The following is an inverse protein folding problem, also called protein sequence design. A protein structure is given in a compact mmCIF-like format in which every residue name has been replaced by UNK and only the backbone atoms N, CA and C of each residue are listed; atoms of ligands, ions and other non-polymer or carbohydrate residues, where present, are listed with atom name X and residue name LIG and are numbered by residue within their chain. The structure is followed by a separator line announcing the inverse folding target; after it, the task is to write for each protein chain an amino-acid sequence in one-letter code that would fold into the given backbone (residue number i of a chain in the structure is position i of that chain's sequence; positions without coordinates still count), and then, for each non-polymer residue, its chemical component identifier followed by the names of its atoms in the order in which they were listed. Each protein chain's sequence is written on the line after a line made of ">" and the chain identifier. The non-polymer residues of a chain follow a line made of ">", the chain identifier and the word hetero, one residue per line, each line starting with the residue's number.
data_IF_631135820594
#
_entry.id   IF_631135820594
#
_cell.length_a   1.000
_cell.length_b   1.000
_cell.length_c   1.000
_cell.angle_alpha   90.00
_cell.angle_beta   90.00
_cell.angle_gamma   90.00
#
_symmetry.space_group_name_H-M   'P 1'
#
loop_
_entity.id
_entity.type
_entity.pdbx_description
1 polymer ?
#
# COMPACT_ATOMS: atom_id res chain seq x y z
N UNK A 1 -16.91 -14.41 11.79
CA UNK A 1 -17.33 -14.68 9.78
C UNK A 1 -15.64 -14.24 9.54
N UNK A 2 -15.32 -15.62 8.78
CA UNK A 2 -14.31 -15.52 8.13
C UNK A 2 -14.17 -14.28 6.93
N UNK A 3 -13.12 -13.09 7.33
CA UNK A 3 -12.61 -11.93 6.30
C UNK A 3 -12.25 -13.09 5.25
N UNK A 4 -13.29 -13.04 3.95
CA UNK A 4 -12.83 -13.17 2.41
C UNK A 4 -11.51 -12.42 2.09
N UNK A 5 -10.60 -12.72 2.10
CA UNK A 5 -9.47 -11.74 1.22
C UNK A 5 -9.65 -12.45 0.02
N UNK A 6 -10.32 -11.47 -0.97
CA UNK A 6 -10.07 -11.85 -2.30
C UNK A 6 -8.54 -11.69 -3.02
N UNK A 7 -7.11 -12.94 -3.02
CA UNK A 7 -6.28 -12.34 -3.45
C UNK A 7 -6.56 -12.43 -4.56
N UNK A 8 -6.07 -11.43 -5.67
CA UNK A 8 -6.24 -11.00 -6.86
C UNK A 8 -5.37 -12.62 -7.37
N UNK A 9 -5.45 -13.27 -8.25
CA UNK A 9 -4.95 -14.47 -8.80
C UNK A 9 -3.74 -13.65 -9.45
N UNK A 10 -2.49 -13.77 -9.14
CA UNK A 10 -0.98 -13.18 -9.71
C UNK A 10 -0.97 -14.16 -10.32
N UNK A 11 -0.68 -13.64 -11.97
CA UNK A 11 -0.13 -14.79 -12.79
C UNK A 11 0.95 -15.67 -12.21
N UNK A 12 0.80 -16.85 -12.47
CA UNK A 12 1.74 -18.34 -12.10
C UNK A 12 3.53 -17.76 -12.44
N UNK A 13 3.71 -17.06 -13.37
CA UNK A 13 4.82 -16.48 -13.35
C UNK A 13 5.00 -15.64 -12.35
N UNK A 14 4.59 -15.10 -11.46
CA UNK A 14 4.92 -14.22 -10.03
C UNK A 14 4.96 -15.24 -9.05
N UNK A 15 4.93 -16.02 -9.06
CA UNK A 15 4.90 -17.26 -7.65
C UNK A 15 5.96 -18.65 -8.53
N UNK A 16 6.82 -18.41 -9.49
CA UNK A 16 7.53 -19.07 -10.17
C UNK A 16 8.94 -18.73 -8.84
N UNK A 17 9.29 -20.11 -8.21
CA UNK A 17 10.20 -20.04 -7.36
C UNK A 17 11.70 -21.24 -7.37
N UNK A 18 12.75 -21.14 -7.53
CA UNK A 18 13.51 -19.82 -7.05
C UNK A 18 13.15 -18.97 -8.70
N UNK A 19 13.50 -17.65 -8.63
CA UNK A 19 13.80 -16.95 -9.75
C UNK A 19 15.29 -17.37 -10.20
N UNK A 20 15.42 -17.33 -11.86
CA UNK A 20 16.51 -16.91 -12.65
C UNK A 20 17.13 -15.98 -11.86
N UNK A 21 18.35 -16.48 -11.83
CA UNK A 21 19.28 -14.82 -11.39
C UNK A 21 19.74 -14.28 -11.96
N UNK A 22 19.90 -14.77 -13.21
CA UNK A 22 20.18 -14.32 -14.81
C UNK A 22 19.01 -13.32 -14.89
N UNK A 23 18.15 -13.75 -15.06
CA UNK A 23 16.84 -13.00 -15.65
C UNK A 23 16.48 -11.69 -14.49
N UNK A 24 16.62 -12.15 -13.31
CA UNK A 24 15.65 -11.24 -12.41
C UNK A 24 16.19 -9.38 -12.25
N UNK A 25 16.91 -9.06 -13.06
CA UNK A 25 17.18 -7.99 -13.23
C UNK A 25 16.68 -7.51 -14.53
N UNK A 26 16.64 -8.24 -15.64
CA UNK A 26 15.93 -7.67 -16.99
C UNK A 26 14.64 -8.45 -17.68
N UNK A 27 13.95 -9.58 -16.86
CA UNK A 27 13.15 -10.30 -17.46
C UNK A 27 11.97 -9.16 -17.11
N UNK A 28 10.94 -8.44 -18.16
CA UNK A 28 9.61 -7.74 -18.05
C UNK A 28 9.06 -8.69 -17.30
N UNK A 29 8.51 -7.76 -16.51
CA UNK A 29 7.25 -7.65 -15.42
C UNK A 29 5.80 -8.23 -16.06
N UNK A 30 5.43 -9.47 -16.00
CA UNK A 30 3.97 -9.95 -16.19
C UNK A 30 2.60 -8.86 -15.79
N UNK A 31 3.04 -8.07 -14.50
CA UNK A 31 2.31 -7.13 -14.27
C UNK A 31 2.92 -5.13 -14.40
N UNK A 32 3.25 -5.67 -15.66
CA UNK A 32 4.31 -4.04 -16.16
C UNK A 32 2.94 -3.01 -16.70
N UNK A 33 2.03 -3.69 -17.47
CA UNK A 33 0.89 -3.02 -17.95
C UNK A 33 -0.30 -2.91 -16.88
N UNK A 34 -0.43 -2.81 -15.41
CA UNK A 34 -1.40 -2.52 -14.52
C UNK A 34 -0.81 -1.47 -14.49
N UNK A 35 -1.97 -0.86 -14.91
CA UNK A 35 -1.94 0.85 -13.87
C UNK A 35 -2.99 1.12 -12.91
N UNK A 36 -2.95 2.06 -12.20
CA UNK A 36 -3.76 2.77 -11.64
C UNK A 36 -5.55 2.39 -11.74
N UNK A 37 -6.03 2.75 -12.71
CA UNK A 37 -7.79 2.91 -13.12
C UNK A 37 -7.86 0.83 -13.37
N UNK A 38 -6.90 0.15 -13.84
CA UNK A 38 -7.04 -0.97 -13.68
C UNK A 38 -7.12 -1.59 -12.16
N UNK A 39 -5.95 -1.49 -11.26
CA UNK A 39 -6.20 -1.66 -10.32
C UNK A 39 -7.29 -1.57 -9.69
N UNK A 40 -8.01 0.45 -9.77
CA UNK A 40 -9.03 0.42 -9.21
C UNK A 40 -10.59 0.16 -9.47
N UNK A 41 -10.28 -0.12 -10.50
CA UNK A 41 -11.67 -1.17 -10.90
C UNK A 41 -11.73 -2.50 -10.56
N UNK A 42 -10.77 -3.12 -9.99
CA UNK A 42 -10.71 -4.41 -9.70
C UNK A 42 -10.86 -4.28 -8.00
N UNK A 43 -10.75 -2.99 -7.65
CA UNK A 43 -11.01 -2.93 -5.78
C UNK A 43 -12.25 -2.50 -6.33
N UNK A 44 -13.09 -1.74 -6.88
CA UNK A 44 -14.23 -1.58 -7.26
C UNK A 44 -15.49 -2.59 -7.30
N UNK A 45 -14.90 -3.48 -7.98
CA UNK A 45 -15.03 -4.67 -8.53
C UNK A 45 -15.46 -5.58 -6.77
N UNK A 46 -14.16 -5.82 -6.36
CA UNK A 46 -14.37 -6.19 -5.17
C UNK A 46 -15.15 -5.95 -4.08
N UNK A 47 -15.02 -4.54 -3.61
CA UNK A 47 -15.79 -3.35 -2.97
C UNK A 47 -17.93 -4.38 -3.42
N UNK A 48 -18.02 -4.71 -4.76
CA UNK A 48 -19.63 -5.13 -5.42
C UNK A 48 -19.95 -5.98 -4.89
N UNK A 49 -18.87 -6.77 -5.06
CA UNK A 49 -19.39 -8.17 -4.49
C UNK A 49 -19.46 -8.72 -3.22
N UNK A 50 -18.45 -7.74 -2.05
CA UNK A 50 -18.37 -8.29 -0.68
C UNK A 50 -19.94 -6.99 -0.14
N UNK A 51 -19.64 -6.10 -0.57
CA UNK A 51 -20.95 -4.88 -0.10
C UNK A 51 -22.18 -5.30 -0.29
N UNK A 52 -22.68 -6.08 -1.45
CA UNK A 52 -23.78 -6.94 -1.97
C UNK A 52 -24.83 -5.80 -1.99
N UNK A 53 -24.72 -4.16 -2.27
CA UNK A 53 -25.31 -3.08 -2.26
C UNK A 53 -25.16 -2.37 -1.14
N UNK A 54 -24.63 -2.62 -0.06
CA UNK A 54 -24.24 -2.16 0.83
C UNK A 54 -22.50 -1.21 1.45
N UNK A 55 -22.29 0.05 1.33
CA UNK A 55 -21.46 0.25 1.78
C UNK A 55 -20.16 -0.52 2.63
N UNK A 56 -18.81 -0.52 1.95
CA UNK A 56 -18.29 -0.99 3.01
C UNK A 56 -16.88 -0.53 3.64
N UNK A 57 -16.21 -0.71 4.41
CA UNK A 57 -14.90 -0.45 5.06
C UNK A 57 -13.63 -1.10 4.38
N UNK A 58 -12.90 -0.37 3.79
CA UNK A 58 -11.61 -0.69 3.22
C UNK A 58 -10.75 -0.49 3.74
N UNK A 59 -9.75 -1.32 4.12
CA UNK A 59 -8.22 -0.82 4.89
C UNK A 59 -7.39 -1.07 3.70
N UNK A 60 -6.44 -0.12 3.27
CA UNK A 60 -5.87 0.08 2.34
C UNK A 60 -3.93 -0.04 2.54
N UNK A 61 -3.06 -0.89 2.27
CA UNK A 61 -1.75 -0.50 2.96
C UNK A 61 -0.83 -0.11 1.88
N UNK A 62 0.29 0.57 2.61
CA UNK A 62 0.94 0.57 1.69
C UNK A 62 0.85 1.17 0.00
N UNK A 63 0.94 1.15 -0.97
CA UNK A 63 0.72 1.50 -2.13
C UNK A 63 -0.98 1.20 -2.78
N UNK A 64 -1.91 0.53 -1.75
CA UNK A 64 -2.81 0.03 -1.97
C UNK A 64 -3.54 1.15 -1.95
N UNK A 65 -3.18 2.32 -0.67
CA UNK A 65 -3.78 4.05 -0.81
C UNK A 65 -4.13 4.24 -2.03
N UNK A 66 -3.05 4.35 -2.88
CA UNK A 66 -3.51 5.14 -3.95
C UNK A 66 -4.59 4.37 -5.01
N UNK A 67 -4.62 3.27 -5.22
CA UNK A 67 -5.75 2.46 -5.25
C UNK A 67 -7.12 2.66 -4.54
N UNK A 68 -6.99 2.83 -3.48
CA UNK A 68 -8.35 3.49 -2.57
C UNK A 68 -9.15 5.08 -3.26
N UNK A 69 -7.84 5.73 -2.83
CA UNK A 69 -7.88 6.77 -3.42
C UNK A 69 -8.83 7.24 -4.59
N UNK A 70 -8.73 6.57 -5.26
CA UNK A 70 -9.39 6.46 -6.94
C UNK A 70 -10.51 5.52 -6.53
N UNK A 71 -10.57 4.46 -6.09
CA UNK A 71 -11.91 3.64 -6.15
C UNK A 71 -13.07 4.49 -5.17
N UNK A 72 -12.20 5.52 -4.16
CA UNK A 72 -13.62 5.84 -3.09
C UNK A 72 -13.68 7.59 -3.60
N UNK A 73 -12.71 8.21 -4.78
CA UNK A 73 -13.13 8.70 -5.99
C UNK A 73 -14.15 8.78 -6.65
N UNK A 74 -14.20 7.62 -7.40
CA UNK A 74 -15.34 6.84 -8.54
C UNK A 74 -16.22 6.70 -7.63
N UNK A 75 -16.57 5.79 -6.69
CA UNK A 75 -17.29 5.38 -6.05
C UNK A 75 -17.80 5.60 -4.36
N UNK A 76 -17.57 6.94 -3.80
CA UNK A 76 -17.79 7.22 -2.58
C UNK A 76 -18.87 6.71 -1.95
N UNK A 77 -19.94 6.73 -2.55
CA UNK A 77 -21.42 5.91 -1.55
C UNK A 77 -21.09 4.45 -1.73
N UNK A 78 -20.14 3.99 -1.85
CA UNK A 78 -19.78 2.04 -1.61
C UNK A 78 -18.94 2.16 -0.70
N UNK A 79 -18.11 3.01 -0.63
CA UNK A 79 -16.95 3.40 0.82
C UNK A 79 -17.77 4.02 2.23
N UNK A 80 -18.35 3.36 3.08
CA UNK A 80 -18.24 3.56 3.85
C UNK A 80 -17.34 4.33 5.60
N UNK A 81 -16.08 3.81 4.84
CA UNK A 81 -14.98 3.86 5.35
C UNK A 81 -13.78 3.93 4.88
N UNK A 82 -13.09 5.16 4.45
CA UNK A 82 -11.62 4.51 3.93
C UNK A 82 -10.60 4.55 5.14
N UNK A 83 -9.06 3.23 5.43
CA UNK A 83 -8.21 3.36 6.57
C UNK A 83 -7.70 3.07 5.93
N UNK A 84 -6.08 4.28 5.84
CA UNK A 84 -5.01 4.42 5.71
C UNK A 84 -3.82 3.56 6.09
N UNK A 85 -3.44 2.26 5.93
CA UNK A 85 -2.80 1.71 7.04
C UNK A 85 -1.50 1.95 6.75
N UNK A 86 -0.99 3.01 7.29
CA UNK A 86 0.62 3.50 6.59
C UNK A 86 0.49 3.57 5.06
N UNK A 87 -0.31 4.04 4.80
CA UNK A 87 -0.47 3.87 3.48
C UNK A 87 -0.31 5.35 2.55
N UNK A 88 0.16 5.34 0.96
CA UNK A 88 0.20 6.74 0.16
C UNK A 88 -1.62 6.88 -0.06
N UNK A 89 -1.49 8.53 0.41
CA UNK A 89 -2.82 8.76 0.20
C UNK A 89 -2.52 10.13 -0.42
N UNK A 90 -2.54 9.89 -2.11
CA UNK A 90 -2.17 11.15 -2.50
C UNK A 90 -2.85 12.18 -2.56
N UNK A 91 -2.27 13.42 -2.79
CA UNK A 91 -3.38 14.68 -3.19
C UNK A 91 -3.71 15.20 -4.83
N UNK A 92 -4.92 15.86 -4.58
CA UNK A 92 -5.11 15.48 -6.19
C UNK A 92 -4.41 16.36 -6.91
N UNK A 93 -4.25 14.86 -8.63
CA UNK A 93 -3.56 15.16 -9.74
C UNK A 93 -1.90 15.01 -8.73
N UNK A 94 -1.18 14.79 -7.81
CA UNK A 94 -0.14 14.04 -7.68
C UNK A 94 -0.37 12.94 -7.66
N UNK A 95 0.90 12.33 -8.59
CA UNK A 95 1.40 10.77 -8.38
C UNK A 95 1.87 9.84 -7.51
N UNK A 96 2.03 9.01 -6.95
CA UNK A 96 2.50 8.28 -5.95
C UNK A 96 4.03 8.47 -5.55
N UNK A 97 4.68 8.11 -6.90
CA UNK A 97 6.11 8.44 -7.33
C UNK A 97 6.31 9.96 -6.79
N UNK A 98 6.00 10.68 -7.05
CA UNK A 98 6.36 12.01 -7.06
C UNK A 98 6.75 11.73 -4.66
N UNK A 99 6.37 11.50 -3.95
CA UNK A 99 6.17 11.16 -2.51
C UNK A 99 7.45 10.44 -2.53
N UNK A 100 7.73 9.33 -3.28
CA UNK A 100 9.00 8.96 -2.95
C UNK A 100 10.47 9.34 -2.63
N UNK A 101 10.20 10.76 -3.16
CA UNK A 101 11.57 11.50 -3.69
C UNK A 101 11.13 13.05 -3.04
N UNK A 102 10.24 13.60 -2.14
CA UNK A 102 9.90 14.22 -1.30
C UNK A 102 10.94 14.49 0.27
N UNK A 103 11.40 15.29 0.33
CA UNK A 103 12.28 15.72 1.47
C UNK A 103 11.72 15.09 3.22
N UNK A 104 10.77 14.85 2.85
CA UNK A 104 9.61 13.92 3.98
C UNK A 104 9.83 12.18 4.01
N UNK A 105 10.03 11.84 3.03
CA UNK A 105 10.54 10.81 2.59
C UNK A 105 11.96 10.66 2.79
N UNK A 106 12.72 11.31 2.96
CA UNK A 106 14.31 11.24 2.88
C UNK A 106 14.63 9.85 4.14
N UNK A 107 15.61 9.28 3.49
CA UNK A 107 16.09 7.75 4.53
C UNK A 107 15.17 6.43 4.26
N UNK A 108 13.51 6.96 3.40
CA UNK A 108 13.48 5.62 3.09
C UNK A 108 14.04 4.83 2.06
N UNK A 109 13.87 3.26 2.60
CA UNK A 109 14.62 1.95 2.17
C UNK A 109 14.28 1.50 0.74
N UNK A 110 13.15 1.58 0.91
CA UNK A 110 12.57 1.14 -0.33
C UNK A 110 13.29 1.21 -1.58
N UNK A 111 14.12 2.05 -1.93
CA UNK A 111 15.07 2.31 -3.12
C UNK A 111 16.15 1.47 -3.41
N UNK A 112 16.77 0.84 -1.61
CA UNK A 112 17.42 0.18 -1.73
C UNK A 112 17.44 -1.48 -1.39
N UNK A 113 16.07 -1.75 -1.73
CA UNK A 113 15.34 -3.34 -1.80
C UNK A 113 15.08 -3.36 -3.26
N UNK A 114 15.21 -1.98 -4.22
CA UNK A 114 14.77 -2.79 -5.74
C UNK A 114 15.96 -3.23 -6.33
N UNK A 115 16.23 -4.25 -6.95
CA UNK A 115 17.13 -5.10 -7.44
C UNK A 115 16.82 -4.83 -9.43
N UNK A 116 15.75 -4.10 -9.80
CA UNK A 116 15.82 -4.07 -11.14
C UNK A 116 15.57 -2.80 -11.57
N UNK A 117 15.94 -2.20 -12.74
CA UNK A 117 15.37 -0.85 -12.85
C UNK A 117 13.63 -0.90 -13.36
N UNK A 118 13.31 -0.25 -12.58
CA UNK A 118 11.15 -0.06 -13.32
C UNK A 118 11.25 0.44 -13.80
N UNK A 119 11.54 1.23 -14.70
CA UNK A 119 11.62 1.55 -15.90
C UNK A 119 11.50 0.26 -17.39
N UNK A 120 13.07 -0.31 -17.49
CA UNK A 120 12.67 -1.51 -18.04
C UNK A 120 12.13 -2.53 -17.75
N UNK A 121 11.75 -3.11 -16.50
CA UNK A 121 10.82 -4.06 -16.47
C UNK A 121 9.38 -3.94 -16.04
N UNK A 122 9.22 -3.23 -16.22
CA UNK A 122 7.50 -2.23 -15.72
C UNK A 122 6.93 -2.15 -14.10
N UNK A 123 7.72 -2.91 -13.78
CA UNK A 123 7.60 -2.93 -11.52
C UNK A 123 8.84 -2.63 -11.35
N UNK A 124 8.53 -2.40 -9.41
CA UNK A 124 9.38 -2.67 -8.65
C UNK A 124 10.05 -3.96 -8.12
N UNK A 125 10.93 -4.51 -8.35
CA UNK A 125 11.34 -5.56 -8.01
C UNK A 125 11.80 -6.00 -7.11
N UNK A 126 11.59 -6.70 -6.18
CA UNK A 126 12.29 -7.22 -4.80
C UNK A 126 12.68 -8.65 -5.01
N UNK A 127 13.81 -9.19 -4.72
CA UNK A 127 14.44 -10.87 -4.64
C UNK A 127 13.98 -11.42 -3.12
N UNK A 128 13.16 -11.76 -2.98
CA UNK A 128 12.34 -12.29 -1.98
C UNK A 128 13.01 -13.67 -1.46
N UNK A 129 13.55 -14.32 -2.56
CA UNK A 129 14.94 -15.22 -2.34
C UNK A 129 16.24 -15.39 -1.97
N UNK A 130 16.13 -14.32 -2.29
CA UNK A 130 17.76 -13.29 -2.03
C UNK A 130 18.96 -14.20 -0.98
N UNK A 131 19.56 -15.41 -1.57
CA UNK A 131 20.68 -15.73 -0.01
C UNK A 131 21.24 -14.77 0.46
N UNK A 132 21.51 -13.25 0.03
CA UNK A 132 22.61 -12.20 0.53
C UNK A 132 22.36 -12.09 2.18
N UNK A 133 22.50 -11.97 2.99
CA UNK A 133 22.13 -12.02 4.56
C UNK A 133 21.98 -10.37 4.83
N UNK A 134 22.70 -9.66 3.68
CA UNK A 134 22.60 -8.49 4.24
C UNK A 134 21.73 -7.56 3.24
N UNK A 135 21.14 -7.88 1.60
CA UNK A 135 19.87 -7.74 1.45
C UNK A 135 18.74 -8.51 1.98
N UNK A 136 18.42 -9.53 2.84
CA UNK A 136 17.93 -10.25 3.20
C UNK A 136 17.45 -9.36 4.69
N UNK A 137 18.45 -8.75 5.53
CA UNK A 137 18.76 -7.87 6.29
C UNK A 137 17.98 -6.64 6.48
N UNK A 138 18.13 -5.81 4.86
CA UNK A 138 17.51 -4.92 4.36
C UNK A 138 15.73 -4.72 4.07
N UNK A 139 15.65 -6.03 3.60
CA UNK A 139 14.30 -6.25 3.26
C UNK A 139 13.39 -6.14 4.94
N UNK A 140 14.24 -7.25 6.02
CA UNK A 140 13.87 -7.16 7.37
C UNK A 140 13.20 -5.55 7.60
N UNK A 141 14.46 -4.81 7.73
CA UNK A 141 14.41 -2.71 8.35
C UNK A 141 13.34 -2.55 7.77
N UNK A 142 12.84 -2.90 5.96
CA UNK A 142 12.21 -1.84 5.61
C UNK A 142 10.57 -2.25 5.52
N UNK A 143 10.27 -3.31 5.78
CA UNK A 143 9.11 -4.27 5.75
C UNK A 143 8.34 -4.24 6.57
N UNK A 144 9.91 -5.04 8.05
CA UNK A 144 9.35 -6.13 9.23
C UNK A 144 9.91 -5.89 10.19
N UNK A 145 10.63 -4.40 10.59
CA UNK A 145 11.76 -4.11 11.39
C UNK A 145 11.50 -4.39 12.80
N UNK A 146 9.97 -4.30 13.55
CA UNK A 146 9.37 -4.52 14.65
C UNK A 146 9.48 -5.87 14.77
N UNK A 147 9.90 -6.97 13.74
CA UNK A 147 8.86 -8.54 13.66
C UNK A 147 9.84 -9.65 14.18
N UNK A 148 10.39 -10.19 15.26
CA UNK A 148 10.89 -11.60 15.29
C UNK A 148 12.09 -11.86 13.86
N UNK A 149 13.02 -12.00 13.76
CA UNK A 149 14.08 -11.90 12.52
C UNK A 149 13.31 -13.24 11.61
N UNK A 150 13.14 -14.56 12.24
CA UNK A 150 12.26 -15.85 11.84
C UNK A 150 11.15 -15.01 10.94
N UNK A 151 10.22 -14.87 12.15
CA UNK A 151 8.71 -14.21 11.71
C UNK A 151 8.69 -13.37 10.20
N UNK A 152 9.84 -12.13 10.27
CA UNK A 152 10.09 -11.36 9.19
C UNK A 152 10.65 -12.06 7.98
N UNK A 153 11.83 -13.10 7.75
CA UNK A 153 11.50 -13.79 7.03
C UNK A 153 10.85 -14.93 6.41
N UNK A 154 9.50 -15.31 7.11
CA UNK A 154 8.72 -15.92 6.72
C UNK A 154 7.84 -15.00 5.86
N UNK A 155 7.63 -13.72 6.37
CA UNK A 155 6.74 -13.43 5.48
C UNK A 155 7.32 -12.67 4.20
N UNK A 156 8.26 -12.51 4.24
CA UNK A 156 9.18 -12.10 2.69
C UNK A 156 9.09 -13.36 2.22
N UNK A 157 9.31 -14.41 2.32
CA UNK A 157 8.90 -15.34 1.39
C UNK A 157 7.49 -15.67 1.29
N UNK A 158 6.48 -15.22 1.68
CA UNK A 158 4.71 -14.85 0.60
C UNK A 158 4.32 -13.66 0.07
N UNK A 159 5.74 -12.67 0.17
CA UNK A 159 5.58 -11.31 -1.33
C UNK A 159 5.91 -11.72 -2.67
N UNK A 160 4.77 -10.76 -2.87
CA UNK A 160 4.97 -11.39 -5.08
C UNK A 160 6.06 -10.35 -4.96
N UNK A 161 7.05 -10.47 -5.89
CA UNK A 161 8.73 -9.76 -6.25
C UNK A 161 8.19 -8.38 -6.48
N UNK A 162 6.93 -8.37 -7.64
CA UNK A 162 6.99 -7.13 -8.55
C UNK A 162 5.82 -6.56 -7.99
N UNK A 163 5.68 -5.11 -8.04
CA UNK A 163 4.85 -4.04 -7.77
C UNK A 163 4.71 -3.56 -8.81
N UNK A 164 3.98 -3.26 -9.47
CA UNK A 164 3.35 -1.92 -11.31
C UNK A 164 3.85 -0.89 -10.59
N UNK A 165 4.54 -0.59 -11.83
CA UNK A 165 5.09 1.40 -11.72
C UNK A 165 4.02 1.70 -12.06
N UNK A 166 3.23 1.26 -12.97
CA UNK A 166 2.12 2.09 -13.59
C UNK A 166 0.94 3.01 -12.43
N UNK A 167 0.65 1.93 -11.01
CA UNK A 167 -0.12 2.46 -9.79
C UNK A 167 0.87 3.54 -9.56
N UNK A 168 2.08 3.73 -9.61
CA UNK A 168 2.68 4.95 -8.75
C UNK A 168 3.00 5.84 -10.10
N UNK A 169 2.35 5.83 -11.12
CA UNK A 169 2.27 6.70 -12.46
C UNK A 169 1.02 7.75 -12.34
N UNK A 170 -0.10 6.60 -12.28
CA UNK A 170 -1.58 7.23 -12.10
C UNK A 170 -1.79 8.42 -11.47
N UNK A 171 -2.82 9.37 -11.23
CA UNK A 171 -3.09 10.23 -10.60
C UNK A 171 -4.49 10.98 -10.25
N UNK A 172 -5.30 10.76 -9.23
CA UNK A 172 -6.77 11.12 -9.18
C UNK A 172 -6.86 12.36 -9.02
N UNK A 173 -7.77 13.39 -9.96
CA UNK A 173 -8.55 14.45 -9.68
C UNK A 173 -9.59 14.60 -8.34
N UNK A 174 -9.06 14.75 -6.93
CA UNK A 174 -9.79 14.67 -5.95
C UNK A 174 -10.92 15.71 -5.78
N UNK A 175 -12.33 15.61 -5.61
CA UNK A 175 -13.35 16.55 -5.15
C UNK A 175 -14.06 16.25 -4.19
N UNK A 176 -14.64 17.39 -3.79
CA UNK A 176 -15.49 17.40 -2.35
C UNK A 176 -16.96 15.94 -2.25
N UNK A 177 -17.37 16.06 -3.23
CA UNK A 177 -18.27 15.46 -3.15
C UNK A 177 -17.92 13.41 -3.87
N UNK A 178 -16.53 13.54 -4.01
CA UNK A 178 -16.12 12.41 -4.57
C UNK A 178 -15.44 11.87 -3.45
N UNK A 179 -13.96 11.87 -2.74
CA UNK A 179 -13.52 11.10 -2.05
C UNK A 179 -13.58 11.86 -1.02
N UNK A 180 -13.48 13.19 -0.99
CA UNK A 180 -13.78 14.16 0.04
C UNK A 180 -14.93 14.05 0.83
N UNK A 181 -15.56 13.25 0.84
CA UNK A 181 -16.97 12.97 1.23
C UNK A 181 -16.80 11.80 1.83
N UNK A 182 -15.78 10.91 1.47
CA UNK A 182 -15.81 9.35 2.70
C UNK A 182 -14.64 9.83 3.59
N UNK A 183 -15.92 9.18 4.31
CA UNK A 183 -14.86 9.39 6.39
C UNK A 183 -14.15 8.89 5.67
N UNK A 184 -12.72 8.99 6.35
CA UNK A 184 -11.12 8.45 6.51
C UNK A 184 -10.45 8.18 7.71
N UNK A 185 -9.48 7.26 7.88
CA UNK A 185 -8.84 7.18 9.09
C UNK A 185 -7.03 6.68 8.43
N UNK A 186 -6.39 7.76 9.08
CA UNK A 186 -5.25 7.05 8.96
C UNK A 186 -4.43 7.12 10.30
N UNK A 187 -3.63 5.76 10.07
CA UNK A 187 -3.13 4.91 11.02
C UNK A 187 -1.33 5.18 10.66
N UNK A 188 -0.92 5.95 11.69
CA UNK A 188 0.53 6.62 11.59
C UNK A 188 1.66 5.09 11.83
N UNK A 189 2.38 4.89 11.86
CA UNK A 189 3.14 3.54 12.25
C UNK A 189 4.66 4.59 12.25
N UNK A 190 5.41 5.09 13.37
CA UNK A 190 6.09 5.74 13.97
C UNK A 190 7.45 4.67 13.69
N UNK A 191 7.54 3.50 13.04
CA UNK A 191 9.04 3.40 12.86
C UNK A 191 8.95 2.68 11.33
N UNK A 192 8.14 3.35 10.29
CA UNK A 192 7.96 3.03 9.41
C UNK A 192 9.23 3.66 8.57
N UNK A 193 9.57 2.85 7.84
CA UNK A 193 11.21 2.98 6.81
C UNK A 193 11.08 3.02 5.40
N UNK A 194 9.32 2.36 5.14
CA UNK A 194 9.12 2.83 3.56
C UNK A 194 8.29 4.09 3.38
N UNK A 195 7.63 4.45 4.17
CA UNK A 195 6.62 5.37 4.08
C UNK A 195 6.86 6.28 5.62
N UNK A 196 7.84 7.35 5.65
CA UNK A 196 8.37 7.76 6.67
C UNK A 196 6.93 8.40 7.49
N UNK A 197 7.85 8.70 9.16
CA UNK A 197 6.74 8.87 9.57
C UNK A 197 5.89 10.54 8.87
N UNK A 198 7.26 11.73 8.93
CA UNK A 198 7.41 12.70 8.34
C UNK A 198 6.13 12.95 7.16
N UNK A 199 6.48 11.80 6.64
CA UNK A 199 5.79 11.78 4.57
C UNK A 199 4.03 11.24 5.13
N UNK A 200 4.06 10.19 6.27
CA UNK A 200 2.52 9.85 6.88
C UNK A 200 1.99 11.70 7.03
N UNK A 201 2.92 12.18 7.84
CA UNK A 201 1.91 13.46 8.58
C UNK A 201 1.48 14.56 7.26
N UNK A 202 2.38 14.60 6.59
CA UNK A 202 2.31 15.58 5.47
C UNK A 202 0.67 14.80 4.36
N UNK A 203 0.67 13.37 4.28
CA UNK A 203 -0.92 13.27 3.69
C UNK A 203 -2.35 13.65 4.48
N UNK A 204 -1.92 13.76 5.64
CA UNK A 204 -3.00 13.71 6.55
C UNK A 204 -3.17 15.24 6.55
N UNK A 205 -2.17 16.12 6.45
CA UNK A 205 -1.96 18.10 6.31
C UNK A 205 -2.46 18.45 4.85
N UNK A 206 -2.16 17.38 4.07
CA UNK A 206 -2.75 17.45 2.64
C UNK A 206 -4.11 17.33 2.34
N UNK A 207 -4.51 16.42 3.13
CA UNK A 207 -5.83 16.20 3.20
C UNK A 207 -7.03 16.94 3.67
N UNK A 208 -6.58 17.14 5.02
CA UNK A 208 -7.38 17.73 5.55
C UNK A 208 -7.25 19.61 5.07
N UNK A 209 -6.29 20.24 4.48
CA UNK A 209 -6.18 21.30 4.21
C UNK A 209 -7.40 21.41 2.76
N UNK A 210 -7.14 20.40 2.10
CA UNK A 210 -7.88 20.28 0.70
C UNK A 210 -9.22 19.84 1.21
N UNK A 211 -9.39 19.32 2.00
CA UNK A 211 -11.36 19.05 2.64
C UNK A 211 -11.40 18.91 4.39
N UNK A 212 -11.58 20.39 4.45
CA UNK A 212 -11.68 20.33 5.88
C UNK A 212 -12.80 20.62 6.72
N UNK A 213 -14.31 19.92 5.74
CA UNK A 213 -14.94 19.77 6.55
C UNK A 213 -15.42 18.26 6.81
N UNK A 214 -13.86 17.68 6.29
CA UNK A 214 -14.31 15.84 6.75
C UNK A 214 -12.93 15.40 6.89
N UNK A 215 -12.61 15.95 8.07
CA UNK A 215 -10.87 15.76 8.60
C UNK A 215 -10.52 14.22 8.97
N UNK A 216 -9.45 14.37 8.75
CA UNK A 216 -9.17 12.92 8.66
C UNK A 216 -8.72 12.56 10.27
N UNK A 217 -9.65 10.97 10.59
CA UNK A 217 -9.12 10.56 12.18
C UNK A 217 -7.80 9.90 12.29
N UNK A 218 -6.93 10.25 13.21
CA UNK A 218 -5.71 9.64 13.01
C UNK A 218 -5.47 8.53 14.63
N UNK A 219 -4.46 7.56 14.06
CA UNK A 219 -4.51 6.75 15.30
C UNK A 219 -2.86 6.32 15.13
N UNK A 220 -1.97 6.35 16.40
CA UNK A 220 -0.52 5.94 16.02
C UNK A 220 0.07 4.93 17.03
N UNK A 221 0.16 3.95 15.44
CA UNK A 221 1.10 2.65 16.19
C UNK A 221 2.72 2.92 16.48
N UNK A 222 2.95 2.30 17.25
CA UNK A 222 4.70 2.14 17.69
C UNK A 222 5.27 1.08 16.72
N UNK A 223 4.89 0.84 15.09
CA UNK A 223 5.37 -0.10 14.59
C UNK A 223 5.87 0.41 13.45
N UNK A 224 6.67 -1.13 12.65
CA UNK A 224 7.00 -0.72 11.30
C UNK A 224 5.77 -0.61 10.06
N UNK A 225 6.88 -0.87 9.15
CA UNK A 225 5.40 -1.07 7.43
C UNK A 225 4.69 -1.55 7.77
N UNK A 226 4.69 -2.98 8.43
CA UNK A 226 3.46 -4.06 8.57
C UNK A 226 2.51 -4.42 9.47
N UNK A 227 2.07 -3.25 9.95
CA UNK A 227 1.43 -3.65 11.83
C UNK A 227 0.46 -4.57 11.50
N UNK A 228 0.10 -4.81 10.63
CA UNK A 228 -1.11 -6.33 10.27
C UNK A 228 -0.37 -7.53 10.99
N UNK A 229 1.15 -7.83 10.83
CA UNK A 229 1.58 -8.57 12.02
C UNK A 229 1.86 -8.59 13.18
N UNK A 230 2.47 -7.40 13.28
CA UNK A 230 3.35 -6.89 14.81
C UNK A 230 2.33 -6.73 15.75
N UNK A 231 1.02 -5.80 15.20
CA UNK A 231 -0.10 -5.57 16.33
C UNK A 231 -1.33 -5.85 15.67
N UNK A 232 -1.45 -7.32 15.41
CA UNK A 232 -3.01 -7.39 14.40
C UNK A 232 -4.06 -7.27 15.45
N UNK A 233 -3.91 -6.67 17.21
CA UNK A 233 -4.97 -7.14 18.01
C UNK A 233 -5.38 -5.45 17.68
N UNK A 234 -4.70 -4.68 18.13
CA UNK A 234 -4.63 -3.12 18.00
C UNK A 234 -5.07 -2.49 16.41
N UNK A 235 -4.37 -3.17 15.07
CA UNK A 235 -5.07 -2.78 13.95
C UNK A 235 -6.72 -3.34 14.10
N UNK A 236 -7.05 -4.53 14.54
CA UNK A 236 -7.92 -5.18 14.39
C UNK A 236 -9.32 -4.17 15.30
N UNK A 237 -8.74 -3.45 16.64
CA UNK A 237 -9.65 -2.59 17.78
C UNK A 237 -9.74 -1.68 16.61
N UNK A 238 -8.90 -1.01 15.96
CA UNK A 238 -9.28 0.50 15.15
C UNK A 238 -10.33 -0.05 13.79
N UNK A 239 -10.88 -1.19 13.37
CA UNK A 239 -11.38 -1.16 12.30
C UNK A 239 -12.84 -1.84 12.86
N UNK A 240 -12.63 -2.13 13.87
CA UNK A 240 -13.86 -2.50 14.69
C UNK A 240 -14.55 -2.04 15.75
N UNK A 241 -14.21 -0.42 15.97
CA UNK A 241 -14.67 0.87 16.20
C UNK A 241 -15.43 1.92 15.57
N UNK A 242 -15.08 1.75 14.34
CA UNK A 242 -15.78 1.56 12.92
C UNK A 242 -17.08 1.27 12.72
N UNK A 243 -17.45 0.38 12.99
CA UNK A 243 -18.52 -0.74 13.02
C UNK A 243 -19.85 -0.37 13.79
N UNK A 244 -19.92 0.73 14.73
CA UNK A 244 -20.97 0.86 15.87
C UNK A 244 -21.82 2.25 15.08
#
# INVERSE_FOLDING_TARGET
>A
MAGHGLRARHPAALTRRPFDAALLATEPSPVADVDLDQASELLISQIDQLGAGDPVIVVAHSAGGSVLTRAAQLVPARVAHAIYLTAFMPASGVPLRAYTRMPENEGGLLPRCVVADPAAIGAMRLDVTSPDPAYRQRLREAFYGDLDPALADAAIALLTPDAPTGIGLGTTTLTADGWGSVPRTYVVCTRDRIIQPALQQRFIADADAAFPANPTTVHVLHASHSPFLSMPGQVADIVMKLRR
#
